data_IF_540446333294
#
_entry.id   IF_540446333294
#
_cell.length_a   1.000
_cell.length_b   1.000
_cell.length_c   1.000
_cell.angle_alpha   90.00
_cell.angle_beta   90.00
_cell.angle_gamma   90.00
#
_symmetry.space_group_name_H-M   'P 1'
#
loop_
_entity.id
_entity.type
_entity.pdbx_description
1 polymer ?
#
# COMPACT_ATOMS: atom_id res chain seq x y z
N UNK A 1 -50.54 25.16 8.71
CA UNK A 1 -50.80 25.77 7.55
C UNK A 1 -50.69 24.65 7.19
N UNK A 2 -51.52 23.89 6.58
CA UNK A 2 -51.91 22.49 5.69
C UNK A 2 -51.43 20.92 6.00
N UNK A 3 -52.56 20.62 6.17
CA UNK A 3 -52.48 18.75 6.44
C UNK A 3 -51.46 18.23 5.37
N UNK A 4 -50.93 17.04 6.07
CA UNK A 4 -50.68 15.59 4.91
C UNK A 4 -50.97 14.57 6.39
N UNK A 5 -52.23 13.60 6.00
CA UNK A 5 -52.43 13.12 6.83
C UNK A 5 -52.55 11.69 6.21
N UNK A 6 -51.97 10.60 6.61
CA UNK A 6 -51.73 9.24 7.20
C UNK A 6 -52.79 8.60 5.98
N UNK A 7 -52.20 7.28 5.77
CA UNK A 7 -52.90 5.97 6.00
C UNK A 7 -51.85 4.80 5.23
N UNK A 8 -51.50 4.04 6.20
CA UNK A 8 -51.08 2.46 6.19
C UNK A 8 -50.37 2.32 7.09
N UNK A 9 -50.78 1.57 8.12
CA UNK A 9 -50.66 0.69 9.00
C UNK A 9 -51.10 1.08 10.69
N UNK A 10 -52.26 0.71 11.08
CA UNK A 10 -52.87 0.72 12.59
C UNK A 10 -51.83 0.22 13.68
N UNK A 11 -50.71 0.34 13.81
CA UNK A 11 -50.10 0.34 15.18
C UNK A 11 -49.92 1.06 16.57
N UNK A 12 -50.83 1.66 16.80
CA UNK A 12 -50.27 2.41 18.25
C UNK A 12 -49.40 1.63 18.95
N UNK A 13 -47.96 2.39 19.42
CA UNK A 13 -47.07 2.24 20.15
C UNK A 13 -46.73 3.60 20.90
N UNK A 14 -47.19 3.64 22.14
CA UNK A 14 -46.54 4.82 23.21
C UNK A 14 -45.16 5.54 23.20
N UNK A 15 -45.42 6.60 23.13
CA UNK A 15 -43.69 7.22 23.39
C UNK A 15 -43.64 7.10 25.09
N UNK A 16 -42.32 7.11 25.06
CA UNK A 16 -41.41 7.14 26.63
C UNK A 16 -40.43 7.22 26.50
N UNK A 17 -40.04 8.37 26.59
CA UNK A 17 -38.93 9.33 26.80
C UNK A 17 -37.60 8.50 27.84
N UNK A 18 -37.05 8.42 27.28
CA UNK A 18 -35.64 8.64 28.02
C UNK A 18 -34.26 8.93 26.85
N UNK A 19 -33.67 9.46 26.53
CA UNK A 19 -33.04 10.28 25.49
C UNK A 19 -31.59 10.13 27.03
N UNK A 20 -30.61 9.38 27.15
CA UNK A 20 -29.29 9.15 27.62
C UNK A 20 -28.19 9.81 26.47
N UNK A 21 -27.70 10.69 26.59
CA UNK A 21 -26.78 11.55 25.89
C UNK A 21 -25.43 11.02 26.33
N UNK A 22 -24.97 9.97 25.79
CA UNK A 22 -23.16 9.71 26.22
C UNK A 22 -22.34 10.12 25.52
N UNK A 23 -21.60 12.05 25.92
CA UNK A 23 -20.90 12.40 24.99
C UNK A 23 -19.43 12.46 25.93
N UNK A 24 -18.54 11.44 24.84
CA UNK A 24 -17.29 10.81 25.29
C UNK A 24 -16.36 12.05 24.81
N UNK A 25 -15.77 12.69 26.41
CA UNK A 25 -14.99 13.78 26.09
C UNK A 25 -12.79 12.90 26.48
N UNK A 26 -12.78 12.89 25.79
CA UNK A 26 -10.97 12.19 26.08
C UNK A 26 -10.24 13.56 26.33
N UNK A 27 -10.02 13.98 27.48
CA UNK A 27 -9.38 14.98 28.10
C UNK A 27 -7.51 14.26 27.96
N UNK A 28 -6.41 14.53 26.91
CA UNK A 28 -4.83 14.21 27.13
C UNK A 28 -4.69 15.11 28.32
N UNK A 29 -4.01 13.76 29.12
CA UNK A 29 -3.17 14.22 30.40
C UNK A 29 -1.50 14.25 30.00
N UNK A 30 -1.06 16.07 30.00
CA UNK A 30 0.01 16.00 29.83
C UNK A 30 1.58 15.20 30.77
N UNK A 31 2.43 14.57 30.53
CA UNK A 31 2.99 13.88 31.21
C UNK A 31 4.00 14.73 31.10
N UNK A 32 4.21 15.32 32.16
CA UNK A 32 6.17 16.49 32.23
C UNK A 32 6.89 15.34 32.47
N UNK A 33 7.97 15.41 32.33
CA UNK A 33 9.54 14.78 32.64
C UNK A 33 9.97 15.12 34.08
N UNK A 34 10.85 14.20 34.65
CA UNK A 34 11.61 14.74 35.85
C UNK A 34 12.94 14.23 35.85
N UNK A 35 13.41 15.37 35.64
CA UNK A 35 15.43 15.44 35.41
C UNK A 35 15.39 15.01 36.97
N UNK A 36 16.46 14.31 37.51
CA UNK A 36 17.52 14.29 38.39
C UNK A 36 18.54 13.80 38.69
N UNK A 37 19.60 14.07 38.68
CA UNK A 37 21.10 14.23 38.47
C UNK A 37 21.32 13.09 40.12
N UNK A 38 22.40 12.25 39.81
CA UNK A 38 22.99 12.26 41.14
C UNK A 38 24.33 11.68 41.00
N UNK A 39 25.39 12.21 41.83
CA UNK A 39 26.37 12.51 41.53
C UNK A 39 27.21 11.59 42.50
N UNK A 40 28.32 11.45 42.35
CA UNK A 40 29.07 10.51 42.88
C UNK A 40 30.04 9.15 42.08
N UNK A 41 30.97 8.74 42.05
CA UNK A 41 32.48 8.95 42.92
C UNK A 41 33.43 8.59 42.64
N UNK A 42 34.51 9.87 42.37
CA UNK A 42 35.73 9.27 42.04
C UNK A 42 36.74 8.46 42.80
N UNK A 43 37.15 7.89 42.37
CA UNK A 43 38.89 7.12 43.44
C UNK A 43 40.25 7.21 42.24
N UNK A 44 40.35 8.25 42.90
CA UNK A 44 42.38 8.44 42.57
C UNK A 44 43.01 7.23 43.20
N UNK A 45 43.52 6.56 42.50
CA UNK A 45 44.78 5.94 42.80
C UNK A 45 45.63 5.65 41.75
N UNK A 46 47.09 6.30 41.31
CA UNK A 46 48.18 6.00 42.83
C UNK A 46 48.67 5.55 41.76
N UNK A 47 50.23 6.47 40.74
CA UNK A 47 50.97 5.54 39.87
C UNK A 47 52.00 4.64 40.58
N UNK A 48 52.86 3.99 39.93
CA UNK A 48 54.19 3.50 40.04
C UNK A 48 54.69 2.64 38.76
N UNK A 49 55.91 2.73 38.51
CA UNK A 49 56.79 2.70 37.32
C UNK A 49 57.12 0.97 37.63
N UNK A 50 57.30 0.23 36.59
CA UNK A 50 58.15 -1.16 36.26
C UNK A 50 57.73 -1.59 35.29
N UNK A 51 58.48 -1.58 34.00
CA UNK A 51 58.94 -2.20 33.17
C UNK A 51 59.26 -4.11 33.83
N UNK A 52 58.46 -4.81 32.42
CA UNK A 52 58.27 -6.10 32.44
C UNK A 52 58.44 -6.70 31.36
N UNK A 53 58.74 -6.26 30.02
CA UNK A 53 58.02 -6.70 28.91
C UNK A 53 58.10 -8.27 28.62
N UNK A 54 57.57 -9.24 28.71
CA UNK A 54 56.97 -10.70 28.67
C UNK A 54 57.14 -10.83 27.26
N UNK A 55 57.72 -12.08 27.42
CA UNK A 55 57.96 -12.99 25.78
C UNK A 55 56.18 -13.43 25.10
N UNK A 56 55.43 -13.10 25.78
CA UNK A 56 53.95 -13.09 25.78
C UNK A 56 53.30 -12.30 24.60
N UNK A 57 53.61 -10.95 24.40
CA UNK A 57 53.63 -9.80 23.89
C UNK A 57 54.04 -9.55 22.37
N UNK A 58 55.03 -10.57 21.92
CA UNK A 58 54.89 -10.85 20.40
C UNK A 58 53.90 -11.72 20.02
N UNK A 59 53.44 -12.79 20.63
CA UNK A 59 52.73 -13.58 20.02
C UNK A 59 51.43 -12.93 20.17
N UNK A 60 50.96 -12.25 20.97
CA UNK A 60 49.75 -10.78 21.08
C UNK A 60 49.73 -10.23 19.98
N UNK A 61 51.05 -9.45 19.54
CA UNK A 61 50.82 -8.77 18.58
C UNK A 61 51.31 -9.21 17.11
N UNK A 62 51.37 -10.61 16.54
CA UNK A 62 51.10 -11.35 15.64
C UNK A 62 50.53 -11.92 15.57
N UNK A 63 49.05 -12.08 16.39
CA UNK A 63 47.66 -12.36 16.10
C UNK A 63 46.91 -11.36 16.03
N UNK A 64 47.12 -10.25 16.49
CA UNK A 64 46.74 -8.97 16.52
C UNK A 64 47.01 -8.55 14.77
N UNK A 65 47.92 -8.74 14.01
CA UNK A 65 48.45 -8.28 12.96
C UNK A 65 47.49 -9.27 11.73
N UNK A 66 47.89 -10.32 12.22
CA UNK A 66 46.93 -11.72 11.26
C UNK A 66 45.92 -11.08 11.46
N UNK A 67 44.59 -10.79 12.61
CA UNK A 67 43.21 -10.45 12.89
C UNK A 67 42.84 -9.17 12.18
N UNK A 68 44.12 -8.13 12.02
CA UNK A 68 43.69 -6.94 11.48
C UNK A 68 44.23 -7.10 9.57
N UNK A 69 44.51 -8.05 9.05
CA UNK A 69 45.12 -8.18 7.72
C UNK A 69 44.05 -9.07 7.60
N UNK A 70 43.52 -10.53 8.47
CA UNK A 70 42.14 -10.81 7.90
C UNK A 70 40.81 -9.90 8.05
N UNK A 71 40.95 -8.95 9.05
CA UNK A 71 39.53 -8.11 8.87
C UNK A 71 39.90 -7.08 7.50
N UNK A 72 40.90 -6.49 7.40
CA UNK A 72 41.19 -5.99 6.20
C UNK A 72 41.26 -6.54 4.82
N UNK A 73 41.46 -7.70 4.90
CA UNK A 73 41.48 -8.87 3.55
C UNK A 73 39.77 -9.00 3.25
N UNK A 74 39.02 -9.02 4.13
CA UNK A 74 37.53 -9.43 4.42
C UNK A 74 36.94 -8.44 4.35
N UNK A 75 37.38 -7.02 4.37
CA UNK A 75 36.71 -5.52 4.02
C UNK A 75 37.46 -5.68 2.76
N UNK A 76 38.19 -5.61 2.12
CA UNK A 76 38.75 -5.60 0.73
C UNK A 76 37.77 -6.63 -0.08
N UNK A 77 37.81 -7.73 0.15
CA UNK A 77 36.84 -8.50 -0.26
C UNK A 77 35.36 -7.88 -0.38
N UNK A 78 34.50 -7.27 0.63
CA UNK A 78 33.43 -7.05 0.90
C UNK A 78 33.00 -5.62 0.21
N UNK A 79 34.53 -4.95 0.06
CA UNK A 79 34.51 -3.36 -0.67
C UNK A 79 34.66 -3.56 -2.20
N UNK A 80 35.47 -5.08 -2.86
CA UNK A 80 35.08 -5.29 -3.79
C UNK A 80 33.92 -5.32 -4.90
N UNK A 81 33.56 -4.25 -4.94
CA UNK A 81 31.93 -3.81 -6.11
C UNK A 81 31.66 -5.14 -6.34
N UNK A 82 31.07 -5.89 -5.37
CA UNK A 82 29.56 -7.00 -6.23
C UNK A 82 28.66 -5.63 -6.32
N UNK A 83 28.61 -4.99 -7.19
CA UNK A 83 27.58 -4.07 -8.01
C UNK A 83 26.04 -4.83 -7.37
N UNK A 84 25.38 -4.71 -6.23
CA UNK A 84 24.40 -5.72 -6.17
C UNK A 84 23.34 -5.79 -7.76
N UNK A 85 23.27 -7.14 -7.61
CA UNK A 85 22.21 -7.46 -9.00
C UNK A 85 21.27 -6.68 -9.50
N UNK A 86 20.84 -5.22 -7.78
CA UNK A 86 19.51 -4.40 -7.94
C UNK A 86 19.98 -3.32 -9.04
N UNK A 87 21.94 -2.93 -8.90
CA UNK A 87 22.43 -1.75 -9.48
C UNK A 87 22.40 -1.46 -11.05
N UNK A 88 22.40 -3.38 -11.88
CA UNK A 88 22.41 -3.89 -13.02
C UNK A 88 21.04 -3.53 -13.19
N UNK A 89 20.21 -3.67 -13.09
CA UNK A 89 18.67 -3.55 -13.20
C UNK A 89 17.92 -2.18 -13.28
N UNK A 90 18.58 -1.47 -12.65
CA UNK A 90 17.92 0.19 -12.39
C UNK A 90 17.51 0.46 -13.93
N UNK A 91 18.65 0.63 -14.79
CA UNK A 91 18.01 1.28 -15.80
C UNK A 91 16.98 0.39 -16.83
N UNK A 92 16.83 -0.54 -16.53
CA UNK A 92 15.72 -1.20 -17.38
C UNK A 92 14.03 -1.20 -16.29
N UNK A 93 14.56 -1.29 -15.28
CA UNK A 93 13.41 -0.57 -14.42
C UNK A 93 12.74 0.34 -14.09
N UNK A 94 13.84 1.29 -14.35
CA UNK A 94 13.12 2.58 -14.97
C UNK A 94 12.63 2.93 -15.49
N UNK A 95 13.53 2.96 -17.05
CA UNK A 95 12.65 2.92 -18.61
C UNK A 95 11.35 2.13 -18.78
N UNK A 96 11.25 0.44 -17.84
CA UNK A 96 9.78 0.21 -17.51
C UNK A 96 8.81 1.37 -16.96
N UNK A 97 9.45 1.24 -15.96
CA UNK A 97 8.54 2.54 -14.67
C UNK A 97 8.37 3.60 -15.67
N UNK A 98 8.60 4.59 -16.22
CA UNK A 98 8.25 5.37 -17.33
C UNK A 98 7.45 4.94 -18.42
N UNK A 99 7.93 3.72 -19.24
CA UNK A 99 6.73 2.81 -20.04
C UNK A 99 5.59 2.89 -19.22
N UNK A 100 5.24 1.97 -18.32
CA UNK A 100 4.14 1.72 -17.59
C UNK A 100 2.86 3.11 -17.38
N UNK A 101 4.05 3.83 -16.66
CA UNK A 101 3.56 5.25 -15.82
C UNK A 101 2.72 5.87 -17.16
N UNK A 102 3.60 6.31 -18.45
CA UNK A 102 2.84 6.79 -19.26
C UNK A 102 1.72 5.88 -20.44
N UNK A 103 1.54 4.99 -20.12
CA UNK A 103 0.37 4.14 -20.34
C UNK A 103 -0.68 3.93 -19.74
N UNK A 104 -0.26 4.12 -18.72
CA UNK A 104 -1.69 4.47 -17.47
C UNK A 104 -2.39 5.80 -17.68
N UNK A 105 -1.50 6.84 -17.70
CA UNK A 105 -1.63 8.23 -17.96
C UNK A 105 -2.29 8.14 -19.21
N UNK A 106 -2.37 7.68 -20.39
CA UNK A 106 -2.58 7.66 -21.59
C UNK A 106 -3.99 7.28 -22.00
N UNK A 107 -4.24 6.42 -20.78
CA UNK A 107 -5.49 5.69 -20.68
C UNK A 107 -6.10 6.48 -19.94
N UNK A 108 -5.60 7.15 -19.12
CA UNK A 108 -6.55 7.77 -18.01
C UNK A 108 -7.17 9.12 -19.13
N UNK A 109 -6.01 9.82 -20.04
CA UNK A 109 -6.70 10.39 -20.71
C UNK A 109 -7.49 10.00 -21.55
N UNK A 110 -7.77 8.94 -22.44
CA UNK A 110 -8.54 8.33 -23.20
C UNK A 110 -9.68 7.94 -22.69
N UNK A 111 -9.87 7.63 -21.63
CA UNK A 111 -10.79 7.23 -20.59
C UNK A 111 -11.81 8.86 -20.39
N UNK A 112 -11.03 10.14 -20.03
CA UNK A 112 -11.49 11.48 -19.59
C UNK A 112 -12.68 11.98 -20.67
N UNK A 113 -11.29 11.36 -22.29
CA UNK A 113 -12.04 12.12 -23.40
C UNK A 113 -13.15 11.75 -23.87
N UNK A 114 -13.34 10.42 -23.42
CA UNK A 114 -14.63 9.53 -24.04
C UNK A 114 -15.86 9.66 -23.00
N UNK A 115 -15.44 10.42 -22.37
CA UNK A 115 -16.97 10.80 -21.21
C UNK A 115 -16.89 12.33 -21.14
N UNK A 116 -16.72 13.19 -22.26
CA UNK A 116 -16.69 14.13 -22.74
C UNK A 116 -18.19 14.07 -23.26
N UNK A 117 -19.23 15.55 -23.63
CA UNK A 117 -19.99 15.33 -24.73
C UNK A 117 -21.49 14.06 -24.49
N UNK A 118 -21.78 13.70 -23.10
CA UNK A 118 -22.20 12.72 -23.27
C UNK A 118 -24.21 13.01 -23.04
N UNK A 119 -24.91 12.11 -23.95
CA UNK A 119 -26.44 12.38 -24.26
C UNK A 119 -26.93 11.29 -23.82
N UNK A 120 -26.53 10.47 -23.72
CA UNK A 120 -27.25 9.37 -22.93
C UNK A 120 -27.23 9.10 -21.38
N UNK A 121 -28.19 9.42 -21.11
CA UNK A 121 -28.62 9.34 -19.39
C UNK A 121 -27.97 8.53 -18.50
N UNK A 122 -28.05 7.38 -19.18
CA UNK A 122 -27.11 6.18 -18.49
C UNK A 122 -25.10 6.43 -18.69
N UNK A 123 -25.01 6.91 -19.24
CA UNK A 123 -23.63 7.47 -19.48
C UNK A 123 -23.56 8.54 -18.45
N UNK A 124 -24.41 10.02 -18.28
CA UNK A 124 -24.37 10.82 -17.50
C UNK A 124 -24.15 10.63 -16.49
N UNK A 125 -25.11 9.58 -15.72
CA UNK A 125 -24.56 8.74 -13.99
C UNK A 125 -24.00 8.09 -14.17
N UNK A 126 -22.68 7.20 -14.83
CA UNK A 126 -21.89 6.42 -15.05
C UNK A 126 -20.64 7.26 -14.78
N UNK A 127 -20.64 9.07 -15.75
CA UNK A 127 -19.88 9.72 -15.24
C UNK A 127 -19.41 10.34 -14.11
N UNK A 128 -20.82 10.60 -13.13
CA UNK A 128 -21.05 11.00 -11.94
C UNK A 128 -20.35 10.33 -10.90
N UNK A 129 -20.62 9.12 -11.05
CA UNK A 129 -19.87 7.71 -10.24
C UNK A 129 -18.33 7.67 -10.52
N UNK A 130 -17.64 7.82 -11.75
CA UNK A 130 -16.25 8.32 -12.03
C UNK A 130 -15.36 7.89 -10.32
N UNK A 131 -15.44 8.53 -9.72
CA UNK A 131 -14.40 8.59 -8.36
C UNK A 131 -15.19 7.54 -7.05
N UNK A 132 -15.93 7.10 -7.94
CA UNK A 132 -16.47 5.80 -6.61
C UNK A 132 -16.43 4.30 -7.13
N UNK A 133 -15.66 4.31 -8.29
CA UNK A 133 -15.41 3.02 -8.50
C UNK A 133 -13.69 2.47 -7.96
N UNK A 134 -13.09 1.77 -7.70
CA UNK A 134 -12.36 1.24 -6.96
C UNK A 134 -10.90 1.05 -7.62
N UNK A 135 -11.27 0.79 -9.41
CA UNK A 135 -10.43 1.01 -9.94
C UNK A 135 -10.00 2.36 -10.29
N UNK A 136 -10.93 3.19 -10.49
CA UNK A 136 -10.11 4.53 -10.66
C UNK A 136 -9.48 5.00 -9.61
N UNK A 137 -9.94 4.55 -8.31
CA UNK A 137 -8.83 4.49 -7.21
C UNK A 137 -7.29 3.58 -7.07
N UNK A 138 -7.49 2.47 -7.70
CA UNK A 138 -6.33 1.42 -7.82
C UNK A 138 -5.31 1.68 -9.04
N UNK A 139 -5.95 2.36 -10.22
CA UNK A 139 -5.33 3.29 -11.11
C UNK A 139 -4.77 4.53 -10.53
N UNK A 140 -5.45 5.31 -9.41
CA UNK A 140 -4.59 6.16 -9.27
C UNK A 140 -3.32 6.06 -7.93
N UNK A 141 -3.63 5.18 -7.20
CA UNK A 141 -2.80 4.34 -6.49
C UNK A 141 -1.08 3.75 -7.59
N UNK A 142 -1.77 3.17 -8.54
CA UNK A 142 -0.45 3.08 -9.63
C UNK A 142 0.36 4.20 -10.47
N UNK A 143 0.02 5.18 -10.37
CA UNK A 143 0.21 6.15 -10.78
C UNK A 143 1.08 6.71 -9.70
N UNK A 144 0.55 7.22 -8.81
CA UNK A 144 1.61 8.00 -7.85
C UNK A 144 2.57 7.35 -7.18
N UNK A 145 2.31 5.66 -7.38
CA UNK A 145 3.57 4.47 -7.23
C UNK A 145 4.53 4.68 -8.01
N UNK A 146 4.55 4.94 -8.88
CA UNK A 146 5.50 4.49 -10.20
C UNK A 146 5.82 6.32 -10.37
N UNK A 147 5.27 6.91 -10.48
CA UNK A 147 6.00 8.22 -10.38
C UNK A 147 6.77 8.25 -9.02
N UNK A 148 6.28 8.08 -7.83
CA UNK A 148 7.35 7.52 -6.89
C UNK A 148 8.85 7.05 -6.89
N UNK A 149 8.18 5.81 -7.31
CA UNK A 149 9.73 4.89 -8.37
C UNK A 149 10.88 5.39 -9.27
N UNK A 150 9.52 6.64 -10.15
CA UNK A 150 11.18 6.74 -11.20
C UNK A 150 11.76 8.26 -10.46
N UNK A 151 11.36 8.65 -9.82
CA UNK A 151 11.89 9.95 -8.32
C UNK A 151 12.62 9.07 -7.80
N UNK A 152 12.65 8.19 -6.85
CA UNK A 152 13.42 7.02 -6.43
C UNK A 152 14.94 6.83 -6.89
N UNK A 153 14.64 6.14 -8.79
CA UNK A 153 15.14 5.86 -9.10
C UNK A 153 16.25 6.36 -9.70
N UNK A 154 15.75 8.00 -10.64
CA UNK A 154 16.88 8.91 -11.11
C UNK A 154 17.53 9.56 -10.21
N UNK A 155 17.14 9.97 -8.82
CA UNK A 155 17.82 10.12 -7.51
C UNK A 155 19.01 9.31 -7.55
N UNK A 156 18.66 7.68 -7.42
CA UNK A 156 19.73 7.17 -7.44
C UNK A 156 21.06 6.95 -8.72
N UNK A 157 20.24 6.96 -10.07
CA UNK A 157 21.15 7.12 -10.85
C UNK A 157 21.74 8.35 -11.34
N UNK A 158 21.43 9.05 -11.03
CA UNK A 158 22.19 10.69 -10.87
C UNK A 158 23.06 10.72 -9.88
N UNK A 159 23.06 9.86 -8.63
CA UNK A 159 23.34 10.06 -7.36
C UNK A 159 23.10 11.56 -6.95
N UNK A 160 21.97 12.01 -6.82
CA UNK A 160 21.42 13.14 -6.25
C UNK A 160 20.65 12.50 -4.73
N UNK A 161 21.00 13.19 -3.85
CA UNK A 161 20.80 12.43 -2.61
C UNK A 161 21.14 11.62 -1.87
N UNK A 162 21.91 10.88 -2.05
CA UNK A 162 22.64 9.18 -1.85
C UNK A 162 22.56 9.48 -0.17
N UNK A 163 22.67 11.08 0.57
CA UNK A 163 22.98 10.64 2.07
C UNK A 163 22.09 11.34 2.24
N UNK A 164 20.75 11.69 1.57
CA UNK A 164 19.53 12.72 2.16
C UNK A 164 18.40 11.64 3.13
N UNK A 165 18.43 11.98 4.15
CA UNK A 165 16.98 11.12 4.97
C UNK A 165 15.88 11.04 4.07
N UNK A 166 15.50 12.02 3.19
CA UNK A 166 13.87 12.11 2.64
C UNK A 166 13.88 11.23 1.50
N UNK A 167 15.10 11.04 0.81
CA UNK A 167 15.02 9.57 -0.10
C UNK A 167 15.31 8.47 0.40
N UNK A 168 16.19 8.25 1.10
CA UNK A 168 15.70 6.81 2.53
C UNK A 168 14.46 6.63 2.86
N UNK A 169 13.52 7.80 3.41
CA UNK A 169 12.06 7.83 3.68
C UNK A 169 11.61 7.78 2.59
N UNK A 170 11.26 7.93 1.13
CA UNK A 170 10.64 7.77 0.30
C UNK A 170 11.09 5.71 -0.07
N UNK A 171 12.13 5.88 -0.52
CA UNK A 171 12.42 4.26 -0.60
C UNK A 171 11.98 3.02 0.27
N UNK A 172 11.25 3.91 1.42
CA UNK A 172 10.83 2.71 2.85
C UNK A 172 9.22 2.65 2.52
N UNK A 173 8.74 4.12 2.28
CA UNK A 173 7.30 4.58 1.85
C UNK A 173 7.05 3.64 0.43
N UNK A 174 7.92 3.40 -0.31
CA UNK A 174 7.61 3.09 -1.56
C UNK A 174 7.54 1.30 -1.69
N UNK A 175 8.29 0.88 -0.48
CA UNK A 175 8.10 -0.55 0.04
C UNK A 175 7.20 -0.60 0.95
N UNK A 176 6.36 0.35 1.31
CA UNK A 176 5.22 0.19 2.41
C UNK A 176 3.60 0.40 0.91
N UNK A 177 3.91 1.17 0.19
CA UNK A 177 3.21 1.27 0.01
C UNK A 177 2.94 0.47 -0.78
N UNK A 178 3.65 -0.40 -2.36
CA UNK A 178 3.12 -1.60 -2.86
C UNK A 178 2.81 -2.40 -1.76
N UNK A 179 3.37 -3.05 -0.75
CA UNK A 179 2.77 -3.94 0.00
C UNK A 179 1.91 -4.17 0.63
N UNK A 180 1.13 -2.69 1.20
CA UNK A 180 0.04 -2.72 1.88
C UNK A 180 -1.54 -1.64 1.00
N UNK A 181 -0.81 -1.01 -0.22
CA UNK A 181 -1.81 -0.80 -1.11
C UNK A 181 -2.12 -0.85 -2.62
N UNK A 182 -1.17 -1.03 -2.97
CA UNK A 182 -0.87 -1.14 -4.34
C UNK A 182 -1.30 -2.69 -5.05
N UNK A 183 -0.21 -4.16 -4.20
CA UNK A 183 -0.69 -4.77 -4.30
C UNK A 183 -1.80 -5.80 -4.62
N UNK A 184 -2.61 -5.64 -2.77
CA UNK A 184 -3.46 -5.78 -2.24
C UNK A 184 -4.48 -5.38 -2.94
N UNK A 185 -4.62 -4.26 -3.39
CA UNK A 185 -5.80 -3.43 -4.18
C UNK A 185 -6.32 -3.92 -5.74
N UNK A 186 -5.03 -4.15 -6.14
CA UNK A 186 -4.81 -4.54 -7.81
C UNK A 186 -5.34 -5.64 -8.21
N UNK A 187 -5.05 -6.95 -6.83
CA UNK A 187 -5.62 -8.32 -7.02
C UNK A 187 -7.15 -8.51 -6.90
N UNK A 188 -7.41 -7.60 -5.53
CA UNK A 188 -8.65 -7.44 -5.61
C UNK A 188 -9.76 -7.18 -6.55
N UNK A 189 -9.07 -5.58 -7.20
CA UNK A 189 -9.93 -5.57 -8.42
C UNK A 189 -10.09 -6.70 -9.28
N UNK A 190 -9.09 -6.77 -9.80
CA UNK A 190 -8.93 -7.95 -10.66
C UNK A 190 -9.44 -9.42 -10.47
N UNK A 191 -8.98 -10.15 -9.58
CA UNK A 191 -10.17 -11.04 -9.06
C UNK A 191 -11.60 -10.89 -8.73
N UNK A 192 -11.92 -9.72 -8.43
CA UNK A 192 -13.54 -9.58 -8.15
C UNK A 192 -13.92 -9.50 -9.63
N UNK A 193 -13.71 -8.78 -10.50
CA UNK A 193 -13.90 -8.11 -11.74
C UNK A 193 -14.29 -9.38 -12.48
N UNK A 194 -13.49 -10.29 -12.89
CA UNK A 194 -13.28 -11.11 -13.78
C UNK A 194 -14.44 -12.17 -13.93
N UNK A 195 -14.35 -12.68 -12.78
CA UNK A 195 -15.36 -13.99 -12.55
C UNK A 195 -17.21 -13.17 -12.49
N UNK A 196 -17.00 -12.03 -12.18
CA UNK A 196 -18.48 -11.34 -12.41
C UNK A 196 -18.82 -11.09 -13.60
N UNK A 197 -17.88 -10.57 -14.25
CA UNK A 197 -18.03 -10.29 -15.69
C UNK A 197 -18.07 -11.26 -16.29
N UNK A 198 -17.68 -12.05 -16.27
CA UNK A 198 -17.89 -13.68 -16.84
C UNK A 198 -19.34 -14.06 -16.67
N UNK A 199 -19.66 -14.37 -15.45
CA UNK A 199 -20.91 -14.87 -15.02
C UNK A 199 -22.12 -13.97 -15.55
N UNK A 200 -22.43 -12.49 -15.43
CA UNK A 200 -23.17 -11.78 -15.75
C UNK A 200 -22.39 -10.41 -15.54
N UNK A 201 -21.80 -9.65 -17.09
CA UNK A 201 -21.41 -8.57 -16.93
C UNK A 201 -22.09 -7.06 -16.31
N UNK A 202 -23.34 -7.30 -16.33
CA UNK A 202 -24.56 -6.11 -16.29
C UNK A 202 -24.10 -6.34 -14.43
N UNK A 203 -23.75 -6.88 -13.76
CA UNK A 203 -23.42 -6.58 -12.40
C UNK A 203 -22.18 -5.63 -11.88
N UNK A 204 -21.76 -5.46 -12.57
CA UNK A 204 -19.90 -4.64 -12.77
C UNK A 204 -19.87 -3.71 -14.10
N UNK A 205 -20.12 -4.43 -15.26
CA UNK A 205 -19.68 -3.47 -16.06
C UNK A 205 -20.83 -3.74 -17.55
N UNK A 206 -21.94 -3.35 -17.23
CA UNK A 206 -23.15 -2.66 -17.77
C UNK A 206 -22.96 -2.79 -19.36
N UNK A 207 -23.17 -2.99 -20.07
CA UNK A 207 -23.21 -3.12 -21.94
C UNK A 207 -23.33 -1.65 -22.23
N UNK A 208 -24.35 -0.55 -21.53
CA UNK A 208 -23.99 0.64 -22.20
C UNK A 208 -22.58 1.56 -22.12
N UNK A 209 -21.68 0.99 -21.29
CA UNK A 209 -20.18 1.25 -21.07
C UNK A 209 -19.21 1.51 -22.04
N UNK A 210 -19.97 0.21 -23.17
CA UNK A 210 -19.31 -0.13 -24.20
C UNK A 210 -19.42 1.23 -25.51
N UNK A 211 -20.41 1.99 -25.31
CA UNK A 211 -20.59 2.98 -25.53
C UNK A 211 -19.38 4.21 -25.81
N UNK A 212 -18.70 4.13 -24.73
CA UNK A 212 -17.25 5.00 -24.10
C UNK A 212 -16.20 4.17 -23.84
N UNK A 213 -16.10 3.27 -23.33
CA UNK A 213 -14.98 2.23 -23.08
C UNK A 213 -14.38 0.78 -23.71
N UNK A 214 -13.45 1.26 -24.44
CA UNK A 214 -12.72 0.60 -25.35
C UNK A 214 -12.82 -1.20 -24.36
N UNK A 215 -12.49 -2.09 -24.98
CA UNK A 215 -12.32 -3.29 -24.56
C UNK A 215 -10.57 -3.12 -24.09
N UNK A 216 -9.86 -2.74 -24.67
CA UNK A 216 -8.49 -2.47 -24.45
C UNK A 216 -8.77 -1.72 -23.30
N UNK A 217 -9.22 -0.21 -23.18
CA UNK A 217 -9.16 0.66 -21.61
C UNK A 217 -9.87 -0.22 -20.43
N UNK A 218 -10.77 -1.56 -20.82
CA UNK A 218 -11.22 -2.28 -20.02
C UNK A 218 -10.03 -3.27 -19.53
N UNK A 219 -9.65 -3.85 -20.06
CA UNK A 219 -8.22 -4.61 -19.51
C UNK A 219 -7.67 -3.72 -18.93
N UNK A 220 -6.82 -2.54 -19.73
CA UNK A 220 -6.12 -1.31 -18.70
C UNK A 220 -6.12 -1.28 -17.29
N UNK A 221 -7.50 -1.22 -17.31
CA UNK A 221 -7.93 -1.05 -15.65
C UNK A 221 -7.81 -2.31 -14.84
N UNK A 222 -8.31 -3.21 -15.09
CA UNK A 222 -9.09 -4.66 -14.56
C UNK A 222 -7.67 -5.77 -15.06
N UNK A 223 -6.99 -5.83 -15.48
CA UNK A 223 -5.97 -6.64 -15.88
C UNK A 223 -4.21 -6.07 -15.90
N UNK A 224 -4.16 -5.18 -16.51
CA UNK A 224 -2.76 -5.04 -16.74
C UNK A 224 -2.68 -4.16 -15.73
N UNK A 225 -3.12 -3.82 -14.35
CA UNK A 225 -2.74 -3.46 -13.04
C UNK A 225 -1.99 -4.37 -12.41
N UNK A 226 -2.04 -5.67 -12.71
CA UNK A 226 -1.13 -7.07 -12.38
C UNK A 226 0.09 -7.25 -12.82
N UNK A 227 0.28 -6.59 -13.82
CA UNK A 227 1.01 -6.80 -15.00
C UNK A 227 2.26 -5.67 -14.82
N UNK A 228 1.51 -4.46 -14.11
CA UNK A 228 2.60 -3.09 -13.75
C UNK A 228 3.07 -3.86 -12.26
N UNK A 229 2.39 -4.36 -11.46
CA UNK A 229 2.35 -5.55 -10.36
C UNK A 229 3.77 -6.15 -10.42
N UNK A 230 3.06 -6.84 -11.38
CA UNK A 230 4.35 -8.12 -11.48
C UNK A 230 5.28 -7.85 -12.14
N UNK A 231 5.86 -6.36 -12.86
CA UNK A 231 6.97 -5.72 -13.10
C UNK A 231 7.73 -5.09 -12.08
N UNK A 232 7.10 -4.80 -11.12
CA UNK A 232 7.99 -4.23 -9.54
C UNK A 232 8.66 -5.07 -8.76
N UNK A 233 7.62 -6.06 -8.52
CA UNK A 233 7.68 -7.20 -8.00
C UNK A 233 8.50 -8.46 -8.06
N UNK A 234 9.32 -8.61 -9.47
CA UNK A 234 10.20 -9.11 -10.27
C UNK A 234 11.29 -8.53 -10.28
N UNK A 235 11.14 -7.17 -10.49
CA UNK A 235 12.84 -5.71 -10.81
C UNK A 235 12.89 -5.60 -9.54
N UNK A 236 12.47 -5.42 -8.22
CA UNK A 236 12.52 -4.82 -7.26
C UNK A 236 12.44 -6.12 -5.78
N UNK A 237 13.51 -6.34 -5.22
CA UNK A 237 13.71 -7.29 -4.20
C UNK A 237 13.17 -6.43 -3.07
N UNK A 238 12.36 -7.14 -2.52
CA UNK A 238 12.03 -6.45 -0.96
C UNK A 238 12.00 -7.58 0.17
N UNK A 239 11.97 -6.53 1.20
CA UNK A 239 12.06 -7.61 2.68
C UNK A 239 10.63 -7.51 2.91
N UNK A 240 10.60 -8.63 3.29
CA UNK A 240 9.26 -9.01 4.55
C UNK A 240 9.63 -7.95 5.95
N UNK A 241 8.22 -7.29 6.20
CA UNK A 241 8.37 -6.60 7.62
C UNK A 241 8.67 -6.97 8.76
N UNK A 242 9.42 -6.53 9.42
CA UNK A 242 9.47 -7.57 10.87
C UNK A 242 8.34 -7.22 11.25
N UNK A 243 7.02 -6.15 11.33
CA UNK A 243 6.01 -6.07 11.95
C UNK A 243 4.79 -6.24 10.86
N UNK A 244 3.82 -6.59 10.65
CA UNK A 244 2.79 -6.38 9.87
C UNK A 244 1.40 -5.10 10.23
N UNK A 245 1.91 -4.62 11.25
CA UNK A 245 0.51 -3.97 12.07
C UNK A 245 0.59 -2.93 11.22
N UNK A 246 1.56 -1.72 10.49
CA UNK A 246 1.53 -0.72 9.44
C UNK A 246 0.69 -0.78 8.48
N UNK A 247 0.88 -1.90 7.77
CA UNK A 247 0.47 -2.37 6.59
C UNK A 247 -1.25 -2.87 6.66
N UNK A 248 -1.40 -3.68 7.87
CA UNK A 248 -2.86 -3.81 8.35
C UNK A 248 -3.32 -2.66 8.54
N UNK A 249 -2.97 -1.77 9.18
CA UNK A 249 -3.66 -0.56 9.63
C UNK A 249 -3.98 0.27 8.45
N UNK A 250 -3.19 0.86 7.45
CA UNK A 250 -3.52 1.26 5.69
C UNK A 250 -4.18 0.28 5.18
N UNK A 251 -4.23 -1.00 5.63
CA UNK A 251 -4.91 -1.59 4.26
C UNK A 251 -6.54 -1.43 4.83
N UNK A 252 -6.53 -1.69 6.63
CA UNK A 252 -7.96 -0.76 6.98
C UNK A 252 -8.69 0.39 6.86
N UNK A 253 -7.69 1.27 6.77
CA UNK A 253 -7.70 2.70 6.40
C UNK A 253 -8.73 2.55 5.11
N UNK A 254 -8.19 1.97 3.92
CA UNK A 254 -8.61 1.74 2.76
C UNK A 254 -9.90 1.23 2.62
N UNK A 255 -9.95 0.28 3.27
CA UNK A 255 -11.38 -0.67 2.85
C UNK A 255 -12.63 0.21 3.69
N UNK A 256 -12.18 0.27 4.98
CA UNK A 256 -12.93 1.20 5.25
C UNK A 256 -13.43 2.75 4.77
N UNK A 257 -12.58 3.61 4.36
CA UNK A 257 -12.99 4.50 3.45
C UNK A 257 -13.36 4.03 2.40
N UNK A 258 -13.37 3.26 1.78
CA UNK A 258 -14.15 2.84 0.11
C UNK A 258 -15.53 1.88 0.68
N UNK A 259 -15.70 1.54 1.52
CA UNK A 259 -16.94 0.77 2.13
C UNK A 259 -17.63 2.23 2.51
N UNK A 260 -17.33 3.45 3.34
CA UNK A 260 -18.06 4.13 3.51
C UNK A 260 -18.45 5.22 2.71
N UNK A 261 -17.46 5.54 1.61
CA UNK A 261 -17.82 6.07 0.24
C UNK A 261 -19.45 5.37 -0.35
N UNK A 262 -19.23 4.39 -0.69
CA UNK A 262 -20.25 3.46 -1.21
C UNK A 262 -21.43 3.48 -0.73
N UNK A 263 -21.34 3.30 0.71
CA UNK A 263 -22.57 3.17 1.52
C UNK A 263 -23.37 4.67 1.81
N UNK A 264 -22.52 5.80 1.60
CA UNK A 264 -22.82 6.91 1.87
C UNK A 264 -23.46 7.41 0.56
N UNK A 265 -22.23 6.85 -1.00
CA UNK A 265 -23.26 7.37 -1.76
C UNK A 265 -24.53 6.90 -2.22
N UNK A 266 -25.25 5.44 -2.28
CA UNK A 266 -26.19 4.82 -2.21
C UNK A 266 -27.28 5.47 -1.18
N UNK A 267 -26.77 6.27 0.11
CA UNK A 267 -27.96 7.20 0.78
C UNK A 267 -27.79 8.23 0.44
N UNK A 268 -27.27 9.35 -0.55
CA UNK A 268 -27.78 10.61 -0.19
C UNK A 268 -27.64 10.19 -2.13
N UNK A 269 -27.66 9.00 -3.08
CA UNK A 269 -28.52 9.45 -4.18
C UNK A 269 -29.23 8.35 -4.64
N UNK A 270 -29.14 7.56 -3.80
CA UNK A 270 -30.04 6.12 -3.90
C UNK A 270 -29.40 5.38 -5.31
N UNK A 271 -28.31 5.48 -5.48
CA UNK A 271 -27.51 4.81 -6.54
C UNK A 271 -26.33 4.27 -5.99
N UNK A 272 -26.08 2.80 -6.41
CA UNK A 272 -25.11 2.40 -6.44
C UNK A 272 -23.61 2.28 -7.41
N UNK A 273 -22.78 2.20 -7.23
CA UNK A 273 -21.75 2.25 -8.08
C UNK A 273 -21.50 1.00 -9.29
N UNK A 274 -21.91 0.01 -8.14
CA UNK A 274 -21.94 -1.11 -8.88
C UNK A 274 -23.07 -2.01 -8.83
N UNK A 275 -24.06 -2.34 -9.87
CA UNK A 275 -25.30 -2.83 -9.78
C UNK A 275 -26.03 -3.82 -9.36
N UNK A 276 -24.93 -4.87 -9.17
CA UNK A 276 -24.63 -6.17 -7.65
C UNK A 276 -24.98 -5.94 -6.58
N UNK A 277 -24.66 -4.02 -6.24
CA UNK A 277 -25.29 -3.74 -4.81
C UNK A 277 -26.75 -3.90 -4.86
N UNK A 278 -27.47 -3.40 -5.49
CA UNK A 278 -28.87 -3.28 -5.53
C UNK A 278 -29.61 -4.98 -5.07
N UNK A 279 -28.99 -5.82 -5.66
CA UNK A 279 -29.97 -7.11 -5.39
C UNK A 279 -28.82 -7.79 -3.96
N UNK A 280 -28.32 -7.59 -3.43
CA UNK A 280 -27.50 -7.87 -2.65
C UNK A 280 -27.93 -6.98 -0.85
N UNK A 281 -28.26 -5.40 -1.04
CA UNK A 281 -27.90 -4.99 -0.17
C UNK A 281 -29.21 -5.32 0.33
N UNK A 282 -29.51 -5.10 2.13
CA UNK A 282 -30.89 -5.51 2.88
C UNK A 282 -30.77 -7.58 3.27
N UNK A 283 -30.11 -7.76 2.54
CA UNK A 283 -29.90 -9.16 2.53
C UNK A 283 -28.47 -9.54 3.09
N UNK A 284 -28.41 -11.00 3.50
CA UNK A 284 -26.90 -11.35 4.29
C UNK A 284 -26.00 -11.84 3.17
N UNK A 285 -26.41 -11.38 2.14
CA UNK A 285 -25.40 -11.39 1.12
C UNK A 285 -24.48 -10.65 0.73
N UNK A 286 -25.45 -9.01 1.24
CA UNK A 286 -24.27 -7.92 1.51
C UNK A 286 -22.91 -8.11 2.53
N UNK A 287 -23.49 -8.28 3.50
CA UNK A 287 -21.99 -8.56 4.98
C UNK A 287 -21.45 -9.71 4.70
N UNK A 288 -21.67 -10.70 3.69
CA UNK A 288 -21.32 -11.70 2.98
C UNK A 288 -20.16 -11.62 2.39
N UNK A 289 -20.92 -10.53 1.48
CA UNK A 289 -19.54 -10.27 0.05
C UNK A 289 -18.39 -9.51 0.71
N UNK A 290 -18.88 -8.52 1.59
CA UNK A 290 -17.93 -7.27 2.39
C UNK A 290 -16.68 -7.93 2.80
N UNK A 291 -17.39 -9.22 3.57
CA UNK A 291 -16.39 -10.12 4.52
C UNK A 291 -15.55 -11.00 3.38
N UNK A 292 -15.93 -11.23 2.41
CA UNK A 292 -14.91 -12.13 1.34
C UNK A 292 -14.15 -11.25 0.80
N UNK A 293 -14.76 -9.79 0.31
CA UNK A 293 -13.66 -8.81 0.43
C UNK A 293 -12.24 -8.29 1.00
N UNK A 294 -12.93 -8.35 2.41
CA UNK A 294 -11.76 -7.94 3.30
C UNK A 294 -10.66 -9.84 3.26
N UNK A 295 -11.38 -10.02 3.74
CA UNK A 295 -10.38 -11.96 3.25
C UNK A 295 -9.60 -12.20 2.20
N UNK A 296 -10.38 -11.97 0.83
CA UNK A 296 -9.46 -11.66 -0.42
C UNK A 296 -8.06 -11.05 -0.29
N UNK A 297 -8.88 -9.44 0.33
CA UNK A 297 -7.33 -8.47 0.60
C UNK A 297 -6.52 -8.64 1.23
N UNK A 298 -6.84 -9.14 2.71
CA UNK A 298 -5.71 -10.31 3.52
C UNK A 298 -5.16 -11.20 2.81
N UNK A 299 -5.65 -12.12 2.05
CA UNK A 299 -4.94 -13.08 1.00
C UNK A 299 -4.01 -12.48 0.64
N UNK A 300 -4.38 -11.85 -0.52
CA UNK A 300 -3.62 -10.88 -1.66
C UNK A 300 -2.10 -10.40 -0.71
N UNK A 301 -2.18 -9.45 0.23
CA UNK A 301 -1.29 -9.32 1.06
C UNK A 301 -0.34 -10.07 1.60
N UNK A 302 -0.33 -11.42 1.93
CA UNK A 302 0.13 -12.69 2.56
C UNK A 302 0.50 -12.87 1.11
N UNK A 303 0.06 -13.56 0.15
CA UNK A 303 0.55 -14.21 -1.35
C UNK A 303 1.82 -13.45 -1.75
N UNK A 304 1.46 -11.99 -1.71
CA UNK A 304 2.92 -11.46 -2.02
C UNK A 304 4.20 -12.12 -1.73
N UNK A 305 4.43 -12.62 -0.53
CA UNK A 305 5.87 -12.86 0.20
C UNK A 305 6.03 -14.38 -0.59
N UNK A 306 5.29 -15.23 -0.42
CA UNK A 306 5.85 -16.43 -1.54
C UNK A 306 6.27 -16.19 -2.85
N UNK A 307 5.77 -15.04 -3.69
CA UNK A 307 5.76 -14.58 -4.82
C UNK A 307 7.28 -14.01 -4.93
N UNK A 308 7.16 -12.76 -4.03
CA UNK A 308 8.89 -12.15 -3.82
C UNK A 308 10.32 -13.27 -3.43
N UNK A 309 9.41 -13.86 -2.74
CA UNK A 309 10.63 -15.44 -2.37
C UNK A 309 11.00 -16.43 -3.42
N UNK A 310 9.98 -16.36 -4.37
CA UNK A 310 10.05 -17.06 -5.53
C UNK A 310 10.90 -16.31 -6.61
N UNK A 311 10.61 -14.84 -7.06
CA UNK A 311 11.39 -14.15 -7.99
C UNK A 311 13.29 -13.81 -7.40
N UNK A 312 13.25 -13.78 -6.05
CA UNK A 312 14.55 -13.38 -5.49
C UNK A 312 15.38 -14.46 -4.62
N UNK A 313 14.82 -15.52 -4.39
CA UNK A 313 15.46 -16.36 -3.32
C UNK A 313 14.77 -16.35 -1.70
N UNK A 314 14.69 -17.29 -1.38
CA UNK A 314 14.68 -17.41 0.37
C UNK A 314 15.64 -16.92 1.08
N UNK A 315 15.56 -15.30 1.72
CA UNK A 315 16.54 -15.53 2.77
C UNK A 315 16.20 -15.92 4.48
N UNK A 316 16.96 -17.03 4.58
CA UNK A 316 16.64 -17.81 5.63
C UNK A 316 17.52 -16.95 6.41
N UNK A 317 16.79 -16.40 7.72
CA UNK A 317 17.27 -16.10 8.67
C UNK A 317 18.07 -16.88 9.16
N UNK A 318 19.43 -16.19 9.29
CA UNK A 318 20.41 -16.58 10.02
C UNK A 318 19.91 -16.30 11.40
N UNK A 319 19.44 -17.30 12.29
CA UNK A 319 19.20 -17.50 14.09
C UNK A 319 20.00 -16.56 15.34
#
# INVERSE_FOLDING_TARGET
MTFFCDRFSGRRYSCSRNCACRRWRVSWLVATSPSVGVLQWQRLAGGDVGGFISRTDVLGAARFGIKNQVNRSSEVIRNGKVSSSSDSLLPIRLAGNILLFTAHGINIIVMHLALQDLKDKNLIIFKSLQWKYITIWNLTFQNIYLLGCIACDLSTMFKIFDSNPFLKQMKRYRTTYFAAVLWPTSLVVSVLFWPIFFYNRELVFPSYIDKVLSLGSNHMIHSFIIVVNAWELVLLPRKRPATHKTNFLIMAVIYVAYFTLMITNYHRTGIWPYPLAYDLYGTIYFPLLMLGILILQIFSYFIQWPLVDLCHGSRKKVD
#
